data_IF_072307494945
#
_entry.id   IF_072307494945
#
_cell.length_a   1.000
_cell.length_b   1.000
_cell.length_c   1.000
_cell.angle_alpha   90.00
_cell.angle_beta   90.00
_cell.angle_gamma   90.00
#
_symmetry.space_group_name_H-M   'P 1'
#
loop_
_entity.id
_entity.type
_entity.pdbx_description
1 polymer ?
#
# COMPACT_ATOMS: atom_id res chain seq x y z
N UNK A 1 -47.71 -27.69 62.92
CA UNK A 1 -47.41 -26.30 63.12
C UNK A 1 -46.12 -25.78 62.97
N UNK A 2 -44.86 -26.66 63.75
CA UNK A 2 -43.62 -26.17 63.43
C UNK A 2 -42.90 -26.57 62.04
N UNK A 3 -43.24 -27.36 61.35
CA UNK A 3 -42.98 -27.61 59.97
C UNK A 3 -43.47 -26.65 58.82
N UNK A 4 -44.90 -26.21 59.03
CA UNK A 4 -45.06 -25.29 58.42
C UNK A 4 -44.45 -23.68 58.82
N UNK A 5 -44.24 -23.96 60.07
CA UNK A 5 -43.53 -21.86 60.50
C UNK A 5 -42.49 -22.04 59.64
N UNK A 6 -41.54 -23.34 59.69
CA UNK A 6 -40.04 -23.44 59.02
C UNK A 6 -40.52 -23.51 57.20
N UNK A 7 -41.56 -23.55 56.89
CA UNK A 7 -41.97 -23.55 55.57
C UNK A 7 -41.47 -22.22 54.81
N UNK A 8 -42.79 -21.73 55.65
CA UNK A 8 -43.30 -20.00 55.66
C UNK A 8 -41.99 -19.19 55.77
N UNK A 9 -41.12 -19.50 56.68
CA UNK A 9 -39.89 -18.60 56.70
C UNK A 9 -38.74 -19.08 55.65
N UNK A 10 -38.78 -20.18 55.11
CA UNK A 10 -38.11 -20.63 53.82
C UNK A 10 -38.63 -19.71 52.62
N UNK A 11 -39.65 -19.59 52.43
CA UNK A 11 -40.27 -19.57 51.48
C UNK A 11 -40.68 -17.89 51.35
N UNK A 12 -40.62 -16.80 52.70
CA UNK A 12 -39.95 -15.58 52.54
C UNK A 12 -39.01 -15.00 52.70
N UNK A 13 -37.54 -15.42 53.13
CA UNK A 13 -36.34 -15.74 52.61
C UNK A 13 -35.81 -15.62 51.07
N UNK A 14 -36.49 -16.63 50.22
CA UNK A 14 -36.53 -17.00 48.74
C UNK A 14 -36.81 -15.79 48.55
N UNK A 15 -38.29 -15.36 48.69
CA UNK A 15 -38.50 -14.04 48.31
C UNK A 15 -38.00 -13.22 48.12
N UNK A 16 -37.59 -12.93 49.22
CA UNK A 16 -36.82 -11.81 49.93
C UNK A 16 -35.32 -11.84 49.18
N UNK A 17 -34.64 -12.87 48.90
CA UNK A 17 -33.45 -12.68 48.29
C UNK A 17 -33.35 -12.55 46.71
N UNK A 18 -34.29 -13.32 46.11
CA UNK A 18 -35.04 -13.02 44.74
C UNK A 18 -35.21 -11.49 44.38
N UNK A 19 -35.82 -10.84 45.49
CA UNK A 19 -36.51 -9.40 45.21
C UNK A 19 -35.46 -8.52 45.37
N UNK A 20 -34.24 -8.73 46.54
CA UNK A 20 -33.04 -7.77 46.34
C UNK A 20 -32.29 -8.15 45.89
N UNK A 21 -32.07 -9.62 44.83
CA UNK A 21 -31.17 -9.48 43.24
C UNK A 21 -31.28 -9.01 42.31
N UNK A 22 -33.13 -9.19 42.08
CA UNK A 22 -33.69 -8.19 41.14
C UNK A 22 -33.49 -6.35 41.06
N UNK A 23 -33.72 -6.07 42.54
CA UNK A 23 -33.14 -4.97 42.70
C UNK A 23 -31.55 -4.13 42.45
N UNK A 24 -30.96 -5.09 42.46
CA UNK A 24 -29.41 -5.13 43.06
C UNK A 24 -29.10 -5.17 40.90
N UNK A 25 -29.74 -5.62 40.74
CA UNK A 25 -29.40 -6.18 38.98
C UNK A 25 -30.13 -4.24 38.88
N UNK A 26 -31.14 -4.41 38.82
CA UNK A 26 -31.28 -2.88 38.43
C UNK A 26 -31.27 -1.73 38.71
N UNK A 27 -30.21 -1.84 39.64
CA UNK A 27 -28.98 -1.06 39.84
C UNK A 27 -27.99 -0.51 38.98
N UNK A 28 -27.50 -1.69 38.63
CA UNK A 28 -26.23 -2.15 38.45
C UNK A 28 -26.60 -1.92 36.79
N UNK A 29 -27.77 -2.20 36.17
CA UNK A 29 -27.79 -1.48 34.68
C UNK A 29 -28.34 -0.56 34.61
N UNK A 30 -28.51 0.27 35.94
CA UNK A 30 -28.50 1.64 35.45
C UNK A 30 -27.45 2.77 35.29
N UNK A 31 -26.45 2.26 36.47
CA UNK A 31 -24.85 2.51 36.20
C UNK A 31 -23.52 1.87 35.62
N UNK A 32 -24.00 0.52 35.05
CA UNK A 32 -23.19 -0.02 34.03
C UNK A 32 -23.46 -0.22 32.58
N UNK A 33 -23.03 1.02 31.83
CA UNK A 33 -23.63 1.11 30.14
C UNK A 33 -22.83 -0.30 29.78
N UNK A 34 -23.26 -1.44 29.97
CA UNK A 34 -22.07 -2.49 29.07
C UNK A 34 -22.92 -2.63 27.73
N UNK A 35 -21.95 -2.05 27.05
CA UNK A 35 -22.81 -1.74 25.35
C UNK A 35 -22.65 -3.35 24.70
N UNK A 36 -21.95 -4.61 24.73
CA UNK A 36 -21.51 -5.12 24.43
C UNK A 36 -21.48 -6.78 25.58
N UNK A 37 -22.47 -7.09 25.85
CA UNK A 37 -23.01 -8.60 26.51
C UNK A 37 -24.31 -9.00 26.03
N UNK A 38 -24.36 -9.86 24.95
CA UNK A 38 -25.54 -10.42 24.53
C UNK A 38 -26.32 -10.88 25.37
N UNK A 39 -27.32 -11.27 25.09
CA UNK A 39 -28.35 -11.46 26.41
C UNK A 39 -27.96 -13.19 27.15
N UNK A 40 -26.96 -13.58 26.72
CA UNK A 40 -26.88 -14.86 27.19
C UNK A 40 -26.15 -15.20 28.97
N UNK A 41 -25.70 -13.60 29.12
CA UNK A 41 -25.51 -13.41 30.83
C UNK A 41 -26.44 -13.09 31.76
N UNK A 42 -27.82 -12.24 31.13
CA UNK A 42 -28.68 -12.68 31.95
C UNK A 42 -29.64 -13.88 32.03
N UNK A 43 -29.26 -14.90 30.94
CA UNK A 43 -30.09 -16.29 31.38
C UNK A 43 -29.24 -16.98 31.90
N UNK A 44 -27.60 -17.21 31.72
CA UNK A 44 -27.16 -17.42 32.58
C UNK A 44 -26.83 -17.28 34.21
N UNK A 45 -27.39 -16.10 34.36
CA UNK A 45 -27.43 -15.33 35.86
C UNK A 45 -28.76 -15.97 36.30
N UNK A 46 -29.63 -16.02 35.47
CA UNK A 46 -31.24 -16.38 35.60
C UNK A 46 -30.75 -18.16 35.71
N UNK A 47 -30.54 -18.78 35.40
CA UNK A 47 -29.74 -20.01 34.95
C UNK A 47 -29.53 -20.80 36.40
N UNK A 48 -28.52 -20.33 36.75
CA UNK A 48 -27.45 -20.30 38.17
C UNK A 48 -28.46 -20.02 38.89
N UNK A 49 -29.19 -19.25 39.29
CA UNK A 49 -29.98 -18.81 39.89
C UNK A 49 -30.76 -19.48 40.24
N UNK A 50 -32.01 -20.30 39.35
CA UNK A 50 -33.01 -21.18 39.09
C UNK A 50 -32.53 -22.24 39.49
N UNK A 51 -31.13 -23.21 38.97
CA UNK A 51 -30.56 -23.94 39.59
C UNK A 51 -30.28 -24.03 41.00
N UNK A 52 -29.70 -23.20 41.14
CA UNK A 52 -29.29 -22.98 42.64
C UNK A 52 -30.85 -23.17 43.54
N UNK A 53 -32.03 -22.42 43.11
CA UNK A 53 -33.02 -22.37 44.01
C UNK A 53 -33.96 -23.88 44.04
N UNK A 54 -33.78 -24.40 42.81
CA UNK A 54 -34.66 -25.94 42.54
C UNK A 54 -33.23 -27.26 43.26
N UNK A 55 -32.71 -26.69 43.31
CA UNK A 55 -31.69 -27.95 44.46
C UNK A 55 -31.84 -27.26 45.88
N UNK A 56 -32.10 -26.18 46.89
CA UNK A 56 -32.66 -26.27 47.60
C UNK A 56 -33.65 -27.57 47.96
N UNK A 57 -34.40 -27.49 47.52
CA UNK A 57 -35.92 -28.16 47.68
C UNK A 57 -35.76 -29.63 48.09
N UNK A 58 -35.04 -30.15 47.33
CA UNK A 58 -34.47 -31.50 47.61
C UNK A 58 -32.96 -32.03 48.67
N UNK A 59 -33.65 -32.96 49.83
CA UNK A 59 -32.56 -33.41 50.25
C UNK A 59 -31.79 -33.04 51.98
N UNK A 60 -32.84 -33.28 52.88
CA UNK A 60 -32.08 -32.56 54.43
C UNK A 60 -30.61 -33.11 55.14
N UNK A 61 -29.64 -33.97 54.43
CA UNK A 61 -29.04 -34.16 55.10
C UNK A 61 -27.32 -34.34 54.64
N UNK A 62 -27.57 -33.84 53.18
CA UNK A 62 -26.37 -33.21 52.51
C UNK A 62 -26.04 -31.73 52.30
N UNK A 63 -27.21 -30.93 52.84
CA UNK A 63 -26.94 -29.76 51.90
C UNK A 63 -25.75 -28.99 52.56
N UNK A 64 -25.04 -28.93 53.75
CA UNK A 64 -23.39 -28.26 54.11
C UNK A 64 -22.74 -28.43 53.38
N UNK A 65 -22.10 -29.77 52.59
CA UNK A 65 -21.35 -30.22 51.90
C UNK A 65 -20.87 -29.37 50.44
N UNK A 66 -22.64 -29.55 50.24
CA UNK A 66 -22.91 -29.29 48.16
C UNK A 66 -22.69 -27.65 48.57
N UNK A 67 -23.11 -27.10 49.30
CA UNK A 67 -23.33 -25.15 49.22
C UNK A 67 -21.85 -24.93 49.30
N UNK A 68 -20.68 -25.53 50.47
CA UNK A 68 -19.56 -24.92 50.43
C UNK A 68 -18.81 -25.56 49.27
N UNK A 69 -19.18 -26.49 48.43
CA UNK A 69 -18.06 -26.94 47.02
C UNK A 69 -18.73 -25.61 46.10
N UNK A 70 -20.18 -25.19 46.09
CA UNK A 70 -21.03 -24.56 44.84
C UNK A 70 -20.05 -23.15 45.20
N UNK A 71 -19.99 -22.76 46.17
CA UNK A 71 -19.66 -21.40 47.08
C UNK A 71 -17.74 -21.20 46.51
N UNK A 72 -17.16 -22.95 46.63
CA UNK A 72 -16.19 -22.70 45.95
C UNK A 72 -15.89 -23.02 44.39
N UNK A 73 -16.62 -23.42 44.03
CA UNK A 73 -16.96 -23.70 42.30
C UNK A 73 -17.13 -22.46 41.81
N UNK A 74 -18.08 -21.57 42.10
CA UNK A 74 -18.60 -20.11 41.56
C UNK A 74 -16.89 -19.34 42.08
N UNK A 75 -16.72 -19.39 43.19
CA UNK A 75 -15.35 -18.39 43.42
C UNK A 75 -14.59 -18.26 42.56
N UNK A 76 -13.79 -19.76 42.11
CA UNK A 76 -12.88 -20.42 40.98
C UNK A 76 -13.42 -19.91 39.67
N UNK A 77 -14.32 -20.42 39.20
CA UNK A 77 -15.01 -19.36 37.96
C UNK A 77 -14.74 -18.14 37.48
N UNK A 78 -15.03 -17.32 38.92
CA UNK A 78 -15.65 -15.84 38.66
C UNK A 78 -13.96 -15.36 38.80
N UNK A 79 -12.85 -16.18 39.65
CA UNK A 79 -11.53 -16.04 39.52
C UNK A 79 -11.01 -15.91 38.04
N UNK A 80 -11.58 -17.40 37.62
CA UNK A 80 -10.70 -17.72 35.60
C UNK A 80 -11.32 -16.39 35.00
N UNK A 81 -12.89 -16.56 35.06
CA UNK A 81 -13.19 -14.74 34.07
C UNK A 81 -12.24 -13.49 34.20
N UNK A 82 -12.02 -13.44 35.31
CA UNK A 82 -11.49 -12.10 36.17
C UNK A 82 -9.76 -12.50 35.50
N UNK A 83 -8.96 -13.33 35.48
CA UNK A 83 -8.00 -13.72 34.88
C UNK A 83 -7.86 -13.67 33.34
N UNK A 84 -8.80 -13.63 32.58
CA UNK A 84 -9.08 -13.71 31.57
C UNK A 84 -8.79 -12.81 30.75
N UNK A 85 -10.13 -11.88 31.39
CA UNK A 85 -10.06 -10.50 31.56
C UNK A 85 -8.90 -9.05 31.29
N UNK A 86 -8.32 -10.25 32.28
CA UNK A 86 -6.64 -9.22 32.60
C UNK A 86 -5.82 -9.72 31.52
N UNK A 87 -5.55 -10.70 30.88
CA UNK A 87 -4.87 -11.46 30.10
C UNK A 87 -5.50 -10.75 28.48
N UNK A 88 -6.75 -10.52 28.44
CA UNK A 88 -7.39 -10.24 27.20
C UNK A 88 -7.77 -8.93 26.83
N UNK A 89 -7.98 -8.14 27.82
CA UNK A 89 -8.06 -7.13 27.04
C UNK A 89 -7.82 -5.91 27.65
N UNK A 90 -7.82 -4.37 26.82
CA UNK A 90 -7.22 -3.67 27.00
C UNK A 90 -7.29 -2.79 28.85
N UNK A 91 -6.03 -2.89 29.47
CA UNK A 91 -6.09 -2.69 30.78
C UNK A 91 -6.99 -1.05 31.33
N UNK A 92 -7.83 -1.36 31.73
CA UNK A 92 -8.56 -0.32 32.44
C UNK A 92 -8.85 -0.80 33.66
N UNK A 93 -7.75 -0.32 34.44
CA UNK A 93 -7.51 -0.13 35.89
C UNK A 93 -9.55 -0.51 36.43
N UNK A 94 -10.34 0.49 36.28
CA UNK A 94 -11.61 0.74 36.44
C UNK A 94 -12.15 -0.80 36.33
N UNK A 95 -12.25 -1.70 35.17
CA UNK A 95 -12.74 -2.63 35.15
C UNK A 95 -12.01 -3.90 35.75
N UNK A 96 -10.52 -4.16 36.37
CA UNK A 96 -9.98 -4.94 37.03
C UNK A 96 -10.42 -4.86 38.43
N UNK A 97 -10.86 -3.66 38.82
CA UNK A 97 -11.20 -3.03 40.15
C UNK A 97 -12.49 -3.79 40.35
N UNK A 98 -13.36 -3.55 39.64
CA UNK A 98 -14.68 -3.79 39.40
C UNK A 98 -14.85 -5.43 39.45
N UNK A 99 -14.13 -6.02 38.97
CA UNK A 99 -13.97 -7.65 39.22
C UNK A 99 -13.74 -8.19 40.28
N UNK A 100 -12.92 -7.54 40.91
CA UNK A 100 -12.43 -7.80 42.27
C UNK A 100 -13.31 -8.05 43.47
N UNK A 101 -14.10 -5.81 43.36
CA UNK A 101 -14.95 -6.05 43.96
C UNK A 101 -16.48 -7.19 43.88
N UNK A 102 -16.10 -7.38 42.74
CA UNK A 102 -17.70 -8.27 42.43
C UNK A 102 -17.28 -9.75 42.97
N UNK A 103 -16.13 -10.09 42.59
CA UNK A 103 -15.05 -11.39 43.31
C UNK A 103 -15.68 -11.70 44.85
N UNK A 104 -15.07 -10.85 45.70
CA UNK A 104 -15.06 -10.20 46.91
C UNK A 104 -16.96 -10.13 46.85
N UNK A 105 -17.61 -9.65 46.73
CA UNK A 105 -19.22 -9.61 46.72
C UNK A 105 -19.42 -11.43 47.04
N UNK A 106 -19.61 -11.70 45.78
CA UNK A 106 -19.70 -13.26 45.83
C UNK A 106 -19.52 -14.13 47.08
N UNK A 107 -17.61 -14.14 47.25
CA UNK A 107 -17.62 -14.65 48.05
C UNK A 107 -18.08 -14.35 49.83
N UNK A 108 -18.35 -13.14 50.40
CA UNK A 108 -18.86 -12.86 51.35
C UNK A 108 -20.12 -12.92 51.09
N UNK A 109 -21.85 -12.80 50.34
CA UNK A 109 -22.17 -13.58 50.03
C UNK A 109 -22.70 -14.68 50.49
N UNK A 110 -21.77 -15.52 49.88
CA UNK A 110 -21.84 -17.21 49.80
C UNK A 110 -21.32 -17.74 51.57
N UNK A 111 -20.28 -16.71 52.18
CA UNK A 111 -19.91 -16.97 53.23
C UNK A 111 -21.34 -17.18 54.17
N UNK A 112 -22.38 -15.56 53.88
CA UNK A 112 -23.06 -15.39 54.93
C UNK A 112 -23.79 -15.84 54.66
N UNK A 113 -24.83 -17.03 53.72
CA UNK A 113 -25.54 -17.63 53.20
C UNK A 113 -25.32 -19.23 54.16
N UNK A 114 -24.04 -19.59 54.18
CA UNK A 114 -23.59 -20.62 54.46
C UNK A 114 -23.80 -20.71 56.49
N UNK A 115 -23.22 -19.97 57.09
CA UNK A 115 -23.44 -19.05 58.46
C UNK A 115 -24.98 -18.97 58.65
N UNK A 116 -25.80 -19.06 57.67
CA UNK A 116 -27.11 -18.81 58.15
C UNK A 116 -27.80 -19.96 57.47
N UNK A 117 -27.38 -21.38 56.91
CA UNK A 117 -28.23 -22.50 57.11
C UNK A 117 -27.59 -23.28 57.91
N UNK A 118 -26.57 -23.05 58.15
CA UNK A 118 -25.35 -24.54 58.95
C UNK A 118 -25.24 -24.34 60.10
N UNK A 119 -26.00 -22.48 60.88
CA UNK A 119 -25.45 -22.35 62.42
C UNK A 119 -26.63 -21.94 63.28
N UNK A 120 -27.50 -21.24 62.58
CA UNK A 120 -28.88 -20.87 62.84
C UNK A 120 -28.76 -19.06 63.42
N UNK A 121 -26.77 -18.72 63.64
CA UNK A 121 -26.60 -17.84 63.79
C UNK A 121 -26.78 -17.02 63.36
N UNK A 122 -28.14 -16.11 63.17
CA UNK A 122 -28.56 -14.95 62.21
C UNK A 122 -27.71 -13.50 62.50
N UNK A 123 -27.34 -13.17 63.42
CA UNK A 123 -26.39 -12.55 63.82
C UNK A 123 -24.94 -12.04 63.33
N UNK A 124 -24.62 -13.31 62.75
CA UNK A 124 -23.46 -12.92 61.69
C UNK A 124 -23.72 -12.91 60.26
N UNK A 125 -24.48 -13.35 59.65
CA UNK A 125 -25.35 -12.63 58.57
C UNK A 125 -25.75 -11.50 58.35
N UNK A 126 -26.26 -10.80 59.49
CA UNK A 126 -26.82 -9.37 59.74
C UNK A 126 -25.42 -8.57 59.55
N UNK A 127 -24.31 -8.73 60.03
CA UNK A 127 -23.19 -7.89 59.85
C UNK A 127 -22.49 -8.71 59.11
N UNK A 128 -22.34 -9.60 58.23
CA UNK A 128 -22.03 -9.59 57.24
C UNK A 128 -23.03 -9.10 55.80
N UNK A 129 -23.80 -8.70 55.71
CA UNK A 129 -24.61 -7.52 54.86
C UNK A 129 -24.28 -6.23 55.49
N UNK A 130 -24.36 -6.03 56.57
CA UNK A 130 -24.01 -4.80 56.85
C UNK A 130 -22.30 -4.00 56.39
N UNK A 131 -21.62 -5.01 56.43
CA UNK A 131 -19.99 -4.74 55.71
C UNK A 131 -20.17 -4.66 54.34
N UNK A 132 -21.05 -5.09 53.77
CA UNK A 132 -21.53 -5.42 51.94
C UNK A 132 -22.39 -3.72 52.05
N UNK A 133 -23.24 -3.67 52.40
CA UNK A 133 -23.70 -2.18 52.00
C UNK A 133 -23.00 -1.18 52.65
N UNK A 134 -21.87 -1.40 53.82
CA UNK A 134 -21.14 0.02 54.25
C UNK A 134 -19.63 -0.08 52.68
N UNK A 135 -19.28 -0.95 52.32
CA UNK A 135 -18.32 -1.43 51.17
C UNK A 135 -19.09 -0.54 49.84
N UNK A 136 -20.06 -1.11 49.59
CA UNK A 136 -21.09 -0.74 47.50
C UNK A 136 -21.03 1.18 48.48
N UNK A 137 -21.54 1.53 49.45
CA UNK A 137 -21.88 2.77 49.91
C UNK A 137 -20.59 3.93 50.25
N UNK A 138 -19.59 3.15 50.43
CA UNK A 138 -18.12 3.76 50.35
C UNK A 138 -17.62 3.99 49.11
N UNK A 139 -17.83 3.24 48.20
CA UNK A 139 -17.94 3.14 47.06
C UNK A 139 -18.44 4.29 45.99
N UNK A 140 -19.67 4.24 45.85
CA UNK A 140 -20.68 5.18 45.96
C UNK A 140 -20.17 6.68 45.83
N UNK A 141 -19.68 6.61 47.45
CA UNK A 141 -19.41 7.99 48.08
C UNK A 141 -17.95 8.68 47.43
N UNK A 142 -16.91 7.80 47.43
CA UNK A 142 -15.91 8.07 46.64
C UNK A 142 -16.15 8.08 45.28
N UNK A 143 -16.99 7.47 44.43
CA UNK A 143 -16.86 7.77 43.01
C UNK A 143 -18.38 9.52 43.19
N UNK A 144 -18.94 9.58 43.88
CA UNK A 144 -19.59 11.13 44.11
C UNK A 144 -18.61 12.11 44.84
N UNK A 145 -17.71 12.00 45.22
CA UNK A 145 -16.49 12.75 46.17
C UNK A 145 -15.28 13.06 44.75
N UNK A 146 -15.33 12.30 43.58
CA UNK A 146 -14.71 12.61 42.56
C UNK A 146 -15.06 14.17 42.33
N UNK A 147 -14.53 15.15 42.09
CA UNK A 147 -14.11 16.51 41.68
C UNK A 147 -15.17 16.73 40.16
N UNK A 148 -15.86 17.23 40.24
CA UNK A 148 -16.59 17.90 39.13
C UNK A 148 -16.01 17.94 38.17
N UNK A 149 -14.95 18.17 38.15
CA UNK A 149 -13.79 18.56 37.01
C UNK A 149 -13.06 17.22 36.28
N UNK A 150 -12.95 16.23 37.02
CA UNK A 150 -12.64 15.02 36.68
C UNK A 150 -13.56 13.90 35.62
N UNK A 151 -14.67 14.16 36.06
CA UNK A 151 -16.03 14.07 35.27
C UNK A 151 -15.83 14.56 34.60
N UNK A 152 -15.83 15.23 34.36
CA UNK A 152 -16.00 16.49 32.78
C UNK A 152 -14.94 15.97 31.99
N UNK A 153 -13.42 15.95 32.42
CA UNK A 153 -12.82 15.35 31.76
C UNK A 153 -12.96 14.01 31.17
N UNK A 154 -13.26 13.18 32.01
CA UNK A 154 -12.98 11.49 31.24
C UNK A 154 -14.27 11.63 30.20
N UNK A 155 -15.42 12.15 30.32
CA UNK A 155 -16.49 12.36 29.82
C UNK A 155 -15.92 13.09 28.21
N UNK A 156 -15.20 14.07 28.62
CA UNK A 156 -14.43 14.76 26.97
C UNK A 156 -13.88 13.59 26.33
N UNK A 157 -12.52 13.14 27.15
CA UNK A 157 -11.91 11.96 26.86
C UNK A 157 -12.64 11.02 25.97
N UNK A 158 -13.48 10.02 26.94
CA UNK A 158 -14.76 8.75 26.27
C UNK A 158 -15.27 9.54 25.12
N UNK A 159 -15.98 10.71 24.72
CA UNK A 159 -16.44 11.21 23.37
C UNK A 159 -15.38 11.47 22.40
N UNK A 160 -13.85 12.00 22.83
CA UNK A 160 -12.63 12.10 22.02
C UNK A 160 -12.42 10.99 21.34
N UNK A 161 -12.24 9.92 21.91
CA UNK A 161 -11.94 8.12 21.58
C UNK A 161 -13.41 7.89 20.34
N UNK A 162 -14.13 8.16 21.15
CA UNK A 162 -15.69 7.06 19.78
C UNK A 162 -15.32 8.07 18.73
N UNK A 163 -15.17 9.56 19.04
CA UNK A 163 -15.53 10.33 17.49
C UNK A 163 -13.86 10.20 16.29
N UNK A 164 -13.02 9.41 17.09
CA UNK A 164 -11.48 8.83 16.68
C UNK A 164 -11.74 7.24 16.01
N UNK A 165 -12.96 6.56 16.83
CA UNK A 165 -13.07 5.53 16.24
C UNK A 165 -14.07 5.42 15.53
N UNK A 166 -15.30 6.44 15.26
CA UNK A 166 -16.19 6.82 14.14
C UNK A 166 -15.26 7.23 12.93
N UNK A 167 -14.09 7.95 13.09
CA UNK A 167 -13.51 8.58 11.54
C UNK A 167 -12.94 7.15 11.20
N UNK A 168 -12.03 6.05 12.11
CA UNK A 168 -11.43 5.30 11.33
C UNK A 168 -12.23 4.27 10.86
N UNK A 169 -13.32 4.04 11.43
CA UNK A 169 -14.11 3.26 10.62
C UNK A 169 -14.71 3.74 9.33
N UNK A 170 -14.80 4.83 9.41
CA UNK A 170 -15.30 5.73 8.04
C UNK A 170 -14.73 5.61 6.80
N UNK A 171 -13.04 5.80 7.33
CA UNK A 171 -12.20 5.90 6.87
C UNK A 171 -11.78 4.22 6.33
N UNK A 172 -11.80 3.52 6.78
CA UNK A 172 -12.19 1.99 6.45
C UNK A 172 -12.84 1.48 5.41
N UNK A 173 -13.97 1.81 5.90
CA UNK A 173 -15.18 1.73 4.69
C UNK A 173 -15.04 2.52 3.31
N UNK A 174 -14.69 3.53 3.30
CA UNK A 174 -13.49 4.37 2.32
C UNK A 174 -12.68 3.27 1.03
N UNK A 175 -11.85 2.82 1.88
CA UNK A 175 -10.01 2.11 1.38
C UNK A 175 -11.26 0.63 0.96
N UNK A 176 -12.07 0.15 1.77
CA UNK A 176 -12.79 -1.33 1.44
C UNK A 176 -13.47 -0.81 0.12
N UNK A 177 -13.83 0.11 0.01
CA UNK A 177 -14.72 0.79 -1.62
C UNK A 177 -13.77 0.60 -2.41
N UNK A 178 -12.94 2.01 -2.40
CA UNK A 178 -11.86 1.66 -3.26
C UNK A 178 -11.09 0.16 -3.68
N UNK A 179 -10.76 -0.75 -2.59
CA UNK A 179 -10.40 -2.06 -3.10
C UNK A 179 -10.99 -3.35 -3.80
N UNK A 180 -12.57 -2.81 -3.56
CA UNK A 180 -13.27 -3.68 -4.34
C UNK A 180 -13.37 -3.11 -5.70
N UNK A 181 -13.26 -1.81 -6.06
CA UNK A 181 -12.97 -1.22 -7.11
C UNK A 181 -11.80 -1.43 -8.44
N UNK A 182 -10.75 -1.49 -7.20
CA UNK A 182 -9.48 -2.09 -8.25
C UNK A 182 -9.77 -3.54 -8.21
N UNK A 183 -9.84 -4.39 -7.79
CA UNK A 183 -10.48 -5.93 -8.14
C UNK A 183 -11.28 -5.85 -8.91
N UNK A 184 -12.25 -5.28 -9.38
CA UNK A 184 -13.20 -4.81 -10.39
C UNK A 184 -12.42 -4.51 -11.94
N UNK A 185 -11.83 -3.56 -11.90
CA UNK A 185 -10.62 -3.49 -12.92
C UNK A 185 -9.95 -4.35 -13.12
N UNK A 186 -9.49 -4.56 -12.08
CA UNK A 186 -8.12 -6.14 -12.70
C UNK A 186 -8.98 -7.15 -13.35
N UNK A 187 -10.31 -7.35 -13.14
CA UNK A 187 -10.77 -8.47 -13.52
C UNK A 187 -11.18 -8.02 -14.76
N UNK A 188 -12.05 -6.90 -14.96
CA UNK A 188 -11.97 -6.21 -16.47
C UNK A 188 -10.97 -6.50 -17.63
N UNK A 189 -9.82 -6.12 -16.93
CA UNK A 189 -8.53 -5.75 -17.85
C UNK A 189 -8.12 -7.31 -18.24
N UNK A 190 -8.37 -8.23 -17.40
CA UNK A 190 -8.32 -9.59 -17.69
C UNK A 190 -8.98 -10.27 -18.41
N UNK A 191 -9.98 -9.75 -18.65
CA UNK A 191 -11.04 -10.56 -19.98
C UNK A 191 -10.77 -9.72 -21.24
N UNK A 192 -10.13 -8.28 -20.84
CA UNK A 192 -10.14 -7.50 -22.28
C UNK A 192 -8.68 -8.37 -22.96
N UNK A 193 -7.48 -8.87 -22.25
CA UNK A 193 -6.47 -9.44 -22.26
C UNK A 193 -6.72 -10.78 -23.66
N UNK A 194 -7.46 -11.64 -22.43
CA UNK A 194 -8.34 -12.85 -22.80
C UNK A 194 -8.95 -12.14 -24.39
N UNK A 195 -9.88 -11.54 -24.64
CA UNK A 195 -10.43 -11.09 -25.83
C UNK A 195 -9.17 -11.16 -27.25
N UNK A 196 -8.49 -10.07 -26.29
CA UNK A 196 -6.91 -9.77 -27.35
C UNK A 196 -6.35 -10.53 -27.75
N UNK A 197 -6.39 -11.83 -27.21
CA UNK A 197 -5.29 -12.78 -27.36
C UNK A 197 -6.13 -13.40 -28.37
N UNK A 198 -7.68 -13.95 -27.91
CA UNK A 198 -8.33 -14.15 -28.86
C UNK A 198 -8.45 -13.70 -30.45
N UNK A 199 -8.77 -12.73 -30.41
CA UNK A 199 -8.49 -11.63 -31.76
C UNK A 199 -7.11 -12.35 -31.98
N UNK A 200 -6.15 -11.86 -31.94
CA UNK A 200 -4.56 -11.80 -32.29
C UNK A 200 -4.87 -13.58 -32.64
N UNK A 201 -4.98 -14.67 -32.35
CA UNK A 201 -5.09 -15.84 -32.56
C UNK A 201 -6.27 -15.84 -33.62
N UNK A 202 -6.74 -15.06 -34.07
CA UNK A 202 -7.53 -15.02 -35.49
C UNK A 202 -7.34 -14.33 -36.29
N UNK A 203 -6.55 -13.42 -36.06
CA UNK A 203 -5.84 -12.72 -37.28
C UNK A 203 -4.47 -13.62 -37.46
N UNK A 204 -3.71 -14.31 -36.52
CA UNK A 204 -2.38 -15.01 -36.93
C UNK A 204 -2.89 -16.30 -37.59
N UNK A 205 -4.16 -17.07 -37.46
CA UNK A 205 -4.99 -17.96 -38.52
C UNK A 205 -5.50 -17.35 -39.69
N UNK A 206 -5.51 -16.17 -39.77
CA UNK A 206 -6.10 -15.77 -41.04
C UNK A 206 -4.88 -14.99 -41.99
N UNK A 207 -4.39 -15.01 -41.28
CA UNK A 207 -2.66 -14.15 -42.02
C UNK A 207 -1.70 -15.48 -42.34
N UNK A 208 -2.13 -16.71 -41.65
CA UNK A 208 -1.53 -17.88 -42.41
C UNK A 208 -1.91 -18.84 -43.60
N UNK A 209 -3.16 -18.12 -43.88
CA UNK A 209 -4.12 -18.46 -44.59
C UNK A 209 -4.08 -17.74 -46.18
N UNK A 210 -3.58 -16.64 -45.96
CA UNK A 210 -2.89 -15.55 -47.21
C UNK A 210 -1.67 -15.08 -47.00
N UNK A 211 -1.05 -15.65 -46.52
CA UNK A 211 0.22 -15.46 -46.84
C UNK A 211 1.13 -14.23 -47.81
N UNK A 212 1.32 -13.53 -47.83
CA UNK A 212 2.02 -12.56 -48.59
C UNK A 212 3.50 -12.91 -48.74
N UNK A 213 3.68 -12.98 -49.77
CA UNK A 213 5.56 -13.06 -50.03
C UNK A 213 5.95 -12.24 -48.90
N UNK A 214 7.16 -12.77 -49.06
CA UNK A 214 8.27 -12.74 -47.76
C UNK A 214 8.27 -11.18 -47.61
N UNK A 215 8.23 -10.49 -46.28
CA UNK A 215 8.23 -9.45 -45.78
C UNK A 215 9.19 -8.79 -46.49
N UNK A 216 9.59 -7.73 -47.51
CA UNK A 216 10.65 -6.96 -47.69
C UNK A 216 11.74 -6.16 -46.84
N UNK A 217 12.84 -6.56 -47.09
CA UNK A 217 14.15 -5.99 -45.77
C UNK A 217 13.80 -4.27 -46.16
N UNK A 218 12.91 -3.31 -46.33
CA UNK A 218 13.10 -2.00 -46.63
C UNK A 218 12.31 -1.33 -45.34
N UNK A 219 11.85 -2.04 -44.23
CA UNK A 219 11.00 -1.51 -43.01
C UNK A 219 11.80 -0.37 -41.98
N UNK A 220 13.02 0.12 -42.41
CA UNK A 220 13.42 1.54 -41.65
C UNK A 220 13.32 2.67 -42.64
N UNK A 221 12.45 3.80 -41.94
CA UNK A 221 12.93 5.34 -42.48
C UNK A 221 14.50 5.58 -42.61
N UNK A 222 14.39 6.06 -43.93
CA UNK A 222 15.75 6.68 -44.61
C UNK A 222 16.03 7.25 -43.52
N UNK A 223 17.61 7.63 -43.10
CA UNK A 223 18.42 8.62 -42.14
C UNK A 223 19.22 9.27 -43.19
N UNK A 224 18.98 10.46 -43.68
CA UNK A 224 19.19 11.43 -44.52
C UNK A 224 20.83 11.36 -44.85
N UNK A 225 21.63 11.09 -45.84
CA UNK A 225 22.91 11.15 -45.79
C UNK A 225 23.83 11.46 -46.99
N UNK A 226 24.80 12.18 -46.74
CA UNK A 226 25.56 12.33 -45.20
C UNK A 226 24.88 12.88 -44.72
N UNK A 227 24.98 12.57 -43.09
CA UNK A 227 24.65 13.34 -41.98
C UNK A 227 24.56 14.94 -41.86
N UNK A 228 23.63 15.41 -41.02
CA UNK A 228 23.78 17.52 -41.02
C UNK A 228 25.16 17.12 -40.12
N UNK A 229 25.99 18.67 -40.23
CA UNK A 229 26.84 18.95 -38.97
C UNK A 229 26.63 18.95 -37.95
N UNK A 230 27.04 18.31 -37.12
CA UNK A 230 26.84 17.83 -35.94
C UNK A 230 27.67 19.11 -34.84
N UNK A 231 27.06 19.60 -33.79
CA UNK A 231 27.72 20.33 -32.41
C UNK A 231 28.92 19.39 -31.79
N UNK A 232 29.26 17.85 -32.06
CA UNK A 232 30.36 17.28 -32.21
C UNK A 232 29.99 16.19 -32.53
N UNK A 233 31.59 15.21 -32.84
CA UNK A 233 31.47 13.78 -33.58
C UNK A 233 32.32 13.17 -32.50
N UNK A 234 31.71 11.97 -31.77
CA UNK A 234 32.62 10.91 -31.05
C UNK A 234 32.34 9.91 -31.58
N UNK A 235 34.00 9.09 -31.46
CA UNK A 235 34.01 7.91 -32.07
C UNK A 235 34.22 7.17 -31.15
N UNK A 236 33.23 6.22 -30.68
CA UNK A 236 33.06 5.15 -29.54
C UNK A 236 34.33 4.20 -30.12
N UNK A 237 35.58 3.80 -29.60
CA UNK A 237 36.76 3.37 -29.81
C UNK A 237 36.15 1.77 -29.50
N UNK A 238 36.50 1.03 -30.43
CA UNK A 238 35.94 -0.47 -30.60
C UNK A 238 37.30 -1.57 -29.33
N UNK A 239 36.60 -1.81 -28.30
CA UNK A 239 37.82 -3.21 -28.27
C UNK A 239 38.05 -4.48 -29.28
N UNK A 240 38.87 -5.38 -28.90
CA UNK A 240 39.01 -6.23 -30.04
C UNK A 240 37.78 -6.99 -30.06
N UNK A 241 36.73 -7.15 -29.36
CA UNK A 241 35.95 -8.97 -29.27
C UNK A 241 34.75 -8.54 -30.02
N UNK A 242 34.43 -7.51 -31.28
CA UNK A 242 33.18 -6.88 -31.85
C UNK A 242 33.35 -8.09 -33.22
N UNK A 243 34.21 -8.41 -33.50
CA UNK A 243 34.52 -9.81 -34.93
C UNK A 243 33.03 -10.91 -34.81
N UNK A 244 32.39 -10.75 -35.62
CA UNK A 244 31.52 -11.95 -35.76
C UNK A 244 29.77 -11.82 -35.00
N UNK A 245 29.73 -10.81 -34.50
CA UNK A 245 28.91 -9.91 -33.56
C UNK A 245 27.55 -10.00 -34.56
N UNK A 246 26.46 -9.83 -34.16
CA UNK A 246 25.43 -9.07 -35.36
C UNK A 246 25.05 -7.90 -35.10
N UNK A 247 24.85 -7.00 -36.32
CA UNK A 247 24.47 -5.05 -36.03
C UNK A 247 22.91 -5.38 -35.31
N UNK A 248 22.07 -6.74 -35.11
CA UNK A 248 21.42 -6.31 -33.98
C UNK A 248 21.77 -6.70 -32.66
N UNK A 249 22.82 -7.26 -32.29
CA UNK A 249 23.26 -7.66 -31.09
C UNK A 249 24.13 -6.08 -30.71
N UNK A 250 25.07 -5.77 -31.54
CA UNK A 250 25.12 -3.95 -30.96
C UNK A 250 24.42 -3.25 -30.94
N UNK A 251 23.02 -3.16 -31.81
CA UNK A 251 22.16 -2.10 -31.14
C UNK A 251 21.52 -2.75 -30.25
N UNK A 252 21.63 -4.01 -29.47
CA UNK A 252 20.83 -4.43 -28.04
C UNK A 252 22.00 -3.89 -27.10
N UNK A 253 23.27 -3.95 -27.49
CA UNK A 253 24.29 -3.07 -26.49
C UNK A 253 23.99 -1.42 -26.35
N UNK A 254 23.80 -1.15 -27.59
CA UNK A 254 23.88 0.37 -27.39
C UNK A 254 22.64 0.77 -26.46
N UNK A 255 20.79 -0.13 -26.39
CA UNK A 255 20.31 -0.02 -25.71
C UNK A 255 20.24 -0.12 -24.26
N UNK A 256 21.14 -1.35 -24.34
CA UNK A 256 21.58 -1.71 -22.66
C UNK A 256 22.58 -0.16 -21.99
N UNK A 257 23.53 -0.10 -22.94
CA UNK A 257 23.95 1.34 -22.54
C UNK A 257 23.22 2.59 -22.19
N UNK A 258 22.15 2.78 -23.08
CA UNK A 258 21.25 3.61 -22.82
C UNK A 258 20.53 3.66 -21.75
N UNK A 259 20.05 2.51 -21.70
CA UNK A 259 19.15 2.17 -20.66
C UNK A 259 19.67 2.98 -19.03
N UNK A 260 21.24 1.94 -18.91
CA UNK A 260 21.85 2.61 -18.00
C UNK A 260 22.03 3.87 -17.11
N UNK A 261 22.02 4.38 -18.69
CA UNK A 261 22.30 6.02 -18.71
C UNK A 261 21.04 7.14 -18.46
N UNK A 262 19.80 6.33 -17.92
CA UNK A 262 18.48 6.30 -18.15
C UNK A 262 18.12 7.44 -19.58
N UNK A 263 18.54 6.74 -20.74
CA UNK A 263 17.98 7.14 -21.86
C UNK A 263 17.11 5.53 -22.07
N UNK A 264 15.39 6.06 -21.53
CA UNK A 264 14.68 4.77 -22.53
C UNK A 264 13.27 5.27 -24.20
N UNK A 265 14.04 6.13 -24.25
CA UNK A 265 13.43 6.52 -25.73
C UNK A 265 14.50 6.81 -26.61
N UNK A 266 13.86 6.11 -27.92
CA UNK A 266 14.94 5.95 -28.77
C UNK A 266 14.24 5.45 -30.09
N UNK A 267 15.07 5.97 -31.73
CA UNK A 267 13.93 5.43 -32.62
C UNK A 267 15.58 5.19 -34.02
N UNK A 268 14.88 3.86 -34.09
CA UNK A 268 15.91 3.52 -35.30
C UNK A 268 15.85 4.30 -36.78
N UNK A 269 16.83 4.47 -37.57
CA UNK A 269 16.79 4.98 -39.23
C UNK A 269 18.06 4.08 -39.85
N UNK A 270 17.45 3.77 -41.43
CA UNK A 270 18.27 3.14 -42.17
C UNK A 270 19.45 3.78 -42.60
N UNK A 271 20.60 3.51 -42.42
CA UNK A 271 22.29 4.07 -43.10
C UNK A 271 22.45 3.24 -44.03
N UNK A 272 23.65 3.58 -44.86
CA UNK A 272 24.33 2.76 -46.05
C UNK A 272 25.06 2.18 -44.68
N UNK A 273 25.13 0.72 -45.60
CA UNK A 273 25.85 -0.30 -44.67
C UNK A 273 25.65 -0.95 -43.11
N UNK A 274 23.81 0.26 -42.71
CA UNK A 274 24.21 -0.17 -40.93
C UNK A 274 22.78 0.43 -40.63
N UNK A 275 23.03 1.06 -39.64
CA UNK A 275 21.76 2.05 -39.21
C UNK A 275 22.00 2.98 -37.86
N UNK A 276 21.26 3.76 -37.73
CA UNK A 276 21.36 5.25 -36.72
C UNK A 276 20.24 5.35 -35.93
N UNK A 277 20.87 4.64 -34.65
CA UNK A 277 19.84 5.01 -33.29
C UNK A 277 19.93 6.61 -32.61
N UNK A 278 18.55 7.06 -32.78
CA UNK A 278 18.53 8.47 -31.99
C UNK A 278 18.22 8.04 -31.23
N UNK A 279 18.87 9.22 -30.18
CA UNK A 279 17.83 9.34 -28.63
C UNK A 279 17.05 10.19 -28.82
N UNK A 280 15.84 10.13 -27.55
CA UNK A 280 15.49 11.84 -27.28
C UNK A 280 15.99 13.16 -27.18
N UNK A 281 15.20 14.21 -26.81
CA UNK A 281 16.07 14.89 -26.91
C UNK A 281 16.23 15.26 -25.57
N UNK A 282 17.45 15.71 -24.86
CA UNK A 282 17.72 15.84 -23.78
C UNK A 282 17.74 17.63 -23.19
N UNK A 283 17.14 17.61 -21.88
CA UNK A 283 17.59 19.35 -21.61
C UNK A 283 18.90 18.57 -20.31
N UNK A 284 19.89 19.88 -20.70
CA UNK A 284 20.84 20.22 -20.25
C UNK A 284 21.32 21.66 -19.63
N UNK A 285 21.79 21.84 -18.15
CA UNK A 285 22.08 22.81 -17.68
C UNK A 285 23.14 23.58 -18.52
N UNK A 286 24.05 24.67 -17.82
CA UNK A 286 24.84 25.86 -18.56
C UNK A 286 26.33 25.04 -18.65
N UNK A 287 26.50 24.08 -17.53
CA UNK A 287 27.64 23.03 -17.86
C UNK A 287 26.74 21.71 -18.69
N UNK A 288 26.15 21.59 -18.94
CA UNK A 288 25.63 20.18 -19.71
C UNK A 288 25.77 19.41 -19.50
N UNK A 289 25.22 19.23 -18.12
CA UNK A 289 24.84 18.22 -17.21
C UNK A 289 23.48 17.99 -17.22
N UNK A 290 22.83 16.45 -17.61
CA UNK A 290 21.43 16.53 -17.72
C UNK A 290 20.89 16.96 -16.76
N UNK A 291 19.77 17.87 -16.79
CA UNK A 291 18.88 18.25 -15.76
C UNK A 291 18.51 16.72 -14.79
N UNK A 292 17.87 17.12 -13.49
CA UNK A 292 17.32 15.88 -12.92
C UNK A 292 15.58 15.67 -12.78
N UNK A 293 15.74 13.83 -13.55
CA UNK A 293 14.00 13.44 -13.13
C UNK A 293 13.31 13.92 -14.55
N UNK A 294 12.41 13.95 -14.61
CA UNK A 294 11.28 14.32 -15.55
C UNK A 294 11.93 15.90 -16.13
N UNK A 295 12.77 16.78 -15.75
CA UNK A 295 12.98 17.87 -16.80
C UNK A 295 14.55 17.29 -17.43
N UNK A 296 14.75 16.40 -17.43
CA UNK A 296 15.80 15.89 -18.33
C UNK A 296 15.09 15.22 -19.47
N UNK A 297 14.18 15.38 -19.50
CA UNK A 297 13.15 14.69 -20.90
C UNK A 297 11.93 14.95 -20.75
N UNK A 298 11.68 16.30 -21.51
CA UNK A 298 10.36 16.89 -21.40
C UNK A 298 8.99 16.19 -21.81
N UNK A 299 8.50 15.71 -20.65
CA UNK A 299 7.39 15.17 -20.85
C UNK A 299 5.69 16.05 -20.87
N UNK A 300 5.38 16.20 -22.09
CA UNK A 300 3.74 16.99 -22.26
C UNK A 300 3.00 16.76 -20.56
N UNK A 301 2.24 17.56 -20.00
CA UNK A 301 1.75 17.73 -18.72
C UNK A 301 0.98 16.41 -18.49
N UNK A 302 1.15 16.11 -16.74
CA UNK A 302 0.66 14.96 -16.67
C UNK A 302 -0.88 14.62 -16.39
N UNK A 303 -1.62 14.98 -17.26
CA UNK A 303 -3.10 15.19 -17.07
C UNK A 303 -3.64 14.05 -18.30
N UNK A 304 -2.91 12.76 -18.29
CA UNK A 304 -3.62 11.86 -18.78
C UNK A 304 -3.63 11.91 -20.69
N UNK A 305 -3.29 10.73 -20.76
CA UNK A 305 -3.40 9.97 -22.54
C UNK A 305 -1.61 10.71 -23.04
N UNK A 306 -0.54 9.73 -23.30
CA UNK A 306 0.27 10.51 -23.90
C UNK A 306 -0.14 10.55 -25.46
N UNK A 307 -0.23 11.40 -25.57
CA UNK A 307 -0.47 12.08 -26.70
C UNK A 307 1.07 12.28 -28.03
N UNK A 308 1.49 11.90 -28.49
CA UNK A 308 2.84 12.48 -29.41
C UNK A 308 3.31 13.40 -30.02
N UNK A 309 1.91 13.85 -30.57
CA UNK A 309 1.64 15.31 -31.08
C UNK A 309 1.86 16.75 -29.57
N UNK A 310 1.46 16.17 -28.73
CA UNK A 310 1.51 16.97 -27.54
C UNK A 310 2.89 16.96 -26.94
N UNK A 311 4.04 15.97 -26.66
CA UNK A 311 5.08 15.91 -26.77
C UNK A 311 6.17 16.53 -27.76
N UNK A 312 4.93 16.92 -29.40
CA UNK A 312 6.02 17.43 -29.94
C UNK A 312 5.98 18.99 -29.76
N UNK A 313 4.37 19.27 -29.30
CA UNK A 313 4.16 20.74 -29.00
C UNK A 313 5.17 21.10 -27.73
N UNK A 314 4.84 20.32 -26.93
CA UNK A 314 5.64 20.73 -25.97
C UNK A 314 7.42 21.09 -26.05
N UNK A 315 8.37 20.75 -27.10
CA UNK A 315 9.49 20.80 -27.48
C UNK A 315 9.26 22.41 -27.95
N UNK A 316 8.25 22.94 -28.66
CA UNK A 316 7.80 24.06 -29.21
C UNK A 316 7.66 25.35 -28.18
N UNK A 317 7.35 24.56 -26.71
CA UNK A 317 7.29 25.66 -25.65
C UNK A 317 8.30 24.61 -24.82
N UNK A 318 8.96 24.34 -24.64
CA UNK A 318 10.36 24.52 -24.13
C UNK A 318 10.91 25.19 -23.37
N UNK A 319 11.18 25.12 -22.02
CA UNK A 319 11.82 26.14 -21.46
C UNK A 319 13.18 26.63 -21.67
N UNK A 320 13.21 28.19 -21.96
CA UNK A 320 14.83 28.38 -22.30
C UNK A 320 15.65 27.87 -21.99
N UNK A 321 16.80 27.41 -22.54
CA UNK A 321 17.68 26.03 -21.78
C UNK A 321 18.82 25.76 -22.95
N UNK A 322 19.63 24.61 -22.80
CA UNK A 322 19.97 24.00 -23.08
C UNK A 322 19.42 22.66 -24.15
N UNK A 323 19.57 21.94 -24.99
CA UNK A 323 18.91 21.00 -25.53
C UNK A 323 20.18 19.78 -26.27
N UNK A 324 20.28 18.73 -26.15
CA UNK A 324 20.88 17.74 -27.42
C UNK A 324 19.78 16.51 -27.51
N UNK A 325 20.24 15.93 -28.85
CA UNK A 325 19.98 14.84 -28.94
C UNK A 325 21.68 13.96 -29.58
N UNK A 326 21.81 12.79 -29.40
CA UNK A 326 22.54 12.04 -30.03
C UNK A 326 22.16 10.57 -30.80
N UNK A 327 22.76 11.05 -31.80
CA UNK A 327 22.49 9.97 -33.28
C UNK A 327 23.51 8.72 -32.97
N UNK A 328 23.89 8.02 -32.63
CA UNK A 328 24.35 6.72 -32.70
C UNK A 328 24.33 6.19 -34.26
N UNK A 329 25.55 6.24 -34.91
CA UNK A 329 25.53 5.96 -36.45
C UNK A 329 26.34 4.86 -36.38
N UNK A 330 25.93 3.39 -36.92
CA UNK A 330 26.76 2.29 -37.19
C UNK A 330 26.63 2.26 -38.16
N UNK A 331 27.85 1.94 -38.58
CA UNK A 331 28.02 1.70 -40.93
C UNK A 331 29.62 1.53 -40.94
N UNK A 332 29.46 0.95 -41.96
CA UNK A 332 31.15 0.23 -42.45
C UNK A 332 30.79 1.36 -43.61
N UNK A 333 30.54 2.39 -44.00
CA UNK A 333 30.93 3.48 -45.15
C UNK A 333 31.23 5.04 -44.65
N UNK A 334 32.67 4.85 -44.87
CA UNK A 334 32.79 6.61 -45.06
C UNK A 334 32.19 7.47 -45.43
N UNK A 335 32.04 8.82 -44.40
CA UNK A 335 31.22 9.91 -44.51
C UNK A 335 31.84 10.88 -44.24
N UNK A 336 31.49 12.36 -44.70
CA UNK A 336 31.81 13.69 -44.16
C UNK A 336 30.42 14.26 -44.06
N UNK A 337 30.39 14.63 -42.98
CA UNK A 337 28.58 15.19 -42.10
C UNK A 337 28.50 16.38 -43.65
N UNK A 338 27.22 16.58 -43.74
CA UNK A 338 26.96 17.55 -45.19
C UNK A 338 27.04 19.16 -44.21
N UNK A 339 27.53 20.10 -45.41
CA UNK A 339 28.08 21.11 -44.64
C UNK A 339 25.97 22.06 -43.65
N UNK A 340 25.06 21.33 -44.12
CA UNK A 340 23.93 21.97 -43.68
C UNK A 340 23.52 21.72 -42.24
N UNK A 341 23.39 23.19 -41.64
CA UNK A 341 23.37 23.00 -40.26
C UNK A 341 21.80 22.28 -39.93
N UNK A 342 21.40 21.40 -39.11
CA UNK A 342 20.66 20.76 -39.09
C UNK A 342 19.65 21.17 -38.45
N UNK A 343 18.26 21.90 -38.99
CA UNK A 343 17.53 22.60 -38.57
C UNK A 343 16.33 22.02 -37.52
N UNK A 344 15.03 23.25 -36.87
CA UNK A 344 14.36 22.61 -36.15
C UNK A 344 13.11 21.55 -36.13
N UNK A 345 13.28 21.82 -37.35
CA UNK A 345 11.78 21.03 -38.12
C UNK A 345 12.35 19.79 -38.38
N UNK A 346 13.68 19.05 -39.06
CA UNK A 346 14.68 18.31 -39.55
C UNK A 346 15.00 17.58 -38.10
N UNK A 347 15.34 17.91 -36.89
CA UNK A 347 15.28 17.56 -35.84
C UNK A 347 14.26 16.69 -35.04
N UNK A 348 13.07 17.44 -35.77
CA UNK A 348 11.88 17.26 -34.63
C UNK A 348 11.40 15.88 -35.50
N UNK A 349 11.76 15.86 -36.69
CA UNK A 349 11.40 15.16 -37.43
C UNK A 349 11.93 13.38 -37.41
N UNK A 350 13.71 13.82 -37.24
CA UNK A 350 14.07 12.98 -36.46
C UNK A 350 13.49 12.36 -35.09
N UNK A 351 13.05 13.00 -34.27
CA UNK A 351 12.75 12.32 -33.33
C UNK A 351 10.86 11.63 -33.68
N UNK A 352 10.54 11.79 -34.58
CA UNK A 352 8.88 11.01 -35.20
C UNK A 352 9.08 10.19 -35.79
N UNK A 353 9.83 9.71 -36.82
CA UNK A 353 9.47 8.81 -37.71
C UNK A 353 10.38 7.77 -37.43
N UNK A 354 11.44 7.43 -36.52
CA UNK A 354 11.58 6.20 -36.77
C UNK A 354 11.17 5.01 -35.99
N UNK A 355 11.98 4.23 -36.42
CA UNK A 355 11.32 2.62 -36.24
C UNK A 355 11.52 2.58 -34.47
N UNK A 356 10.61 1.71 -34.09
CA UNK A 356 10.91 1.72 -31.97
C UNK A 356 11.74 0.20 -32.14
N UNK A 357 11.93 -0.39 -33.34
CA UNK A 357 12.79 -1.77 -32.94
C UNK A 357 13.83 -1.72 -34.34
N UNK A 358 14.75 -2.54 -34.52
CA UNK A 358 15.60 -2.85 -35.63
C UNK A 358 14.79 -4.05 -36.51
N UNK A 359 14.97 -4.52 -37.38
CA UNK A 359 14.43 -5.18 -38.02
C UNK A 359 14.97 -6.40 -37.56
N UNK A 360 14.61 -7.36 -37.93
CA UNK A 360 15.27 -9.17 -37.49
C UNK A 360 16.32 -9.54 -38.55
N UNK A 361 16.02 -8.64 -39.86
CA UNK A 361 17.04 -8.51 -40.65
C UNK A 361 18.88 -8.18 -40.65
N UNK A 362 18.52 -7.04 -39.45
CA UNK A 362 20.15 -6.85 -39.09
C UNK A 362 20.46 -8.08 -37.96
N UNK A 363 20.01 -9.32 -37.82
CA UNK A 363 20.89 -10.65 -37.65
C UNK A 363 22.11 -11.14 -38.34
N UNK A 364 21.69 -10.96 -39.58
CA UNK A 364 22.29 -11.48 -40.71
C UNK A 364 23.25 -10.71 -41.15
N UNK A 365 22.99 -9.49 -40.58
CA UNK A 365 24.46 -8.38 -40.89
C UNK A 365 25.57 -8.79 -40.24
N UNK A 366 26.92 -8.80 -40.34
CA UNK A 366 28.12 -9.16 -39.31
C UNK A 366 28.55 -7.74 -39.17
N UNK A 367 28.60 -7.39 -37.75
CA UNK A 367 30.12 -6.45 -37.22
C UNK A 367 31.36 -6.51 -38.04
N UNK A 368 32.03 -5.81 -38.65
CA UNK A 368 33.13 -6.09 -39.20
C UNK A 368 34.17 -5.01 -39.14
N UNK A 369 35.36 -5.20 -39.06
CA UNK A 369 36.49 -4.38 -38.58
C UNK A 369 36.04 -3.07 -39.59
N UNK A 370 35.41 -3.26 -40.93
CA UNK A 370 35.33 -1.62 -41.29
C UNK A 370 34.21 -0.78 -41.02
N UNK A 371 33.28 -1.84 -40.11
CA UNK A 371 32.27 -0.52 -39.41
C UNK A 371 32.71 0.36 -38.21
N UNK A 372 32.39 1.14 -38.01
CA UNK A 372 32.46 2.10 -37.15
C UNK A 372 31.65 2.64 -36.30
N UNK A 373 31.09 2.81 -35.23
CA UNK A 373 30.77 3.98 -34.25
C UNK A 373 30.98 5.13 -33.93
N UNK A 374 30.02 5.72 -34.74
CA UNK A 374 30.06 7.32 -34.27
C UNK A 374 28.81 8.26 -33.46
N UNK A 375 29.25 9.09 -32.95
CA UNK A 375 28.01 9.80 -32.12
C UNK A 375 28.04 10.65 -32.52
N UNK A 376 27.59 11.04 -33.10
CA UNK A 376 26.72 12.42 -33.26
C UNK A 376 25.74 13.25 -32.39
N UNK A 377 26.84 14.37 -32.08
CA UNK A 377 25.96 15.03 -31.03
C UNK A 377 25.61 16.38 -31.11
N UNK A 378 23.86 16.85 -31.31
CA UNK A 378 23.60 17.79 -31.63
C UNK A 378 23.15 18.72 -30.86
N UNK A 379 23.66 19.92 -30.50
CA UNK A 379 23.46 20.82 -29.39
C UNK A 379 22.55 22.04 -29.65
N UNK A 380 21.52 22.62 -29.12
CA UNK A 380 20.92 23.50 -29.25
C UNK A 380 20.49 24.55 -27.48
N UNK A 381 20.46 25.77 -28.40
CA UNK A 381 20.16 27.04 -27.39
C UNK A 381 18.64 27.16 -27.78
N UNK A 382 17.70 27.50 -26.57
CA UNK A 382 16.37 27.98 -26.92
C UNK A 382 16.53 29.22 -25.99
N UNK A 383 16.00 30.03 -26.85
CA UNK A 383 15.74 31.70 -25.95
C UNK A 383 14.59 32.11 -26.24
N UNK A 384 14.17 32.54 -24.95
CA UNK A 384 12.37 33.13 -25.38
C UNK A 384 11.84 33.72 -25.92
N UNK A 385 11.11 33.19 -26.45
CA UNK A 385 10.38 34.06 -27.42
C UNK A 385 11.06 34.01 -29.18
N UNK A 386 12.20 33.13 -29.22
CA UNK A 386 13.00 33.53 -30.36
C UNK A 386 13.18 31.70 -30.87
N UNK A 387 13.59 31.45 -31.89
CA UNK A 387 13.81 30.23 -32.71
C UNK A 387 14.45 29.07 -31.87
N UNK A 388 14.80 27.86 -31.85
CA UNK A 388 15.58 27.30 -31.98
C UNK A 388 17.17 27.72 -32.45
N UNK A 389 18.44 27.78 -31.78
CA UNK A 389 20.04 27.74 -32.75
C UNK A 389 20.33 26.89 -32.34
N UNK A 390 21.02 26.06 -33.28
CA UNK A 390 22.03 24.57 -33.33
C UNK A 390 23.27 25.02 -33.11
N UNK A 391 24.11 25.03 -32.20
CA UNK A 391 25.31 24.60 -31.81
C UNK A 391 26.46 24.74 -32.29
N UNK A 392 27.42 25.08 -33.11
CA UNK A 392 28.69 24.93 -34.13
C UNK A 392 29.86 25.60 -33.90
N UNK A 393 30.60 25.02 -33.09
CA UNK A 393 31.03 23.61 -32.27
C UNK A 393 29.90 23.93 -31.13
N UNK A 394 30.07 22.54 -30.57
CA UNK A 394 28.98 22.55 -29.41
C UNK A 394 29.77 23.21 -28.42
N UNK A 395 29.13 23.85 -27.44
CA UNK A 395 29.90 24.25 -25.70
C UNK A 395 30.96 23.16 -25.18
N UNK A 396 30.14 22.20 -25.37
CA UNK A 396 30.66 21.22 -24.46
C UNK A 396 31.38 19.97 -25.14
N UNK A 397 32.84 19.44 -24.86
CA UNK A 397 33.43 18.53 -25.33
C UNK A 397 32.65 17.48 -24.65
N UNK A 398 32.61 16.08 -26.20
CA UNK A 398 32.29 15.14 -26.28
C UNK A 398 31.98 14.00 -25.00
N UNK A 399 33.57 13.92 -24.07
CA UNK A 399 33.78 13.16 -23.30
C UNK A 399 33.29 13.84 -22.11
N UNK A 400 33.21 15.37 -21.82
CA UNK A 400 32.86 15.76 -20.77
C UNK A 400 31.32 15.40 -20.82
N UNK A 401 30.85 15.57 -21.99
CA UNK A 401 28.93 15.28 -21.66
C UNK A 401 28.70 13.79 -21.37
N UNK A 402 29.44 12.78 -21.89
CA UNK A 402 29.19 11.34 -22.13
C UNK A 402 29.72 10.81 -20.60
N UNK A 403 30.60 11.49 -20.09
CA UNK A 403 30.83 11.48 -18.98
C UNK A 403 29.81 11.98 -17.87
N UNK A 404 29.17 13.52 -17.68
CA UNK A 404 28.37 13.45 -17.22
C UNK A 404 26.86 12.89 -17.33
N UNK A 405 26.66 12.80 -18.38
CA UNK A 405 25.28 11.54 -18.35
C UNK A 405 25.33 10.22 -18.23
N UNK A 406 26.91 10.23 -17.65
CA UNK A 406 26.48 8.47 -17.50
C UNK A 406 27.13 7.57 -18.62
N UNK A 407 26.69 8.43 -19.94
CA UNK A 407 26.31 7.14 -21.21
C UNK A 407 28.09 6.91 -21.65
N UNK A 408 29.19 7.85 -21.12
CA UNK A 408 29.96 6.98 -21.76
C UNK A 408 30.97 5.85 -20.91
N UNK A 409 30.57 5.95 -19.35
CA UNK A 409 31.10 4.61 -18.91
C UNK A 409 30.05 3.56 -19.18
N UNK A 410 28.69 3.49 -19.28
CA UNK A 410 28.32 2.93 -20.19
C UNK A 410 28.73 2.34 -21.34
N UNK A 411 28.82 3.22 -22.68
CA UNK A 411 29.05 2.82 -23.43
C UNK A 411 30.38 1.55 -23.07
N UNK A 412 31.49 2.07 -22.69
CA UNK A 412 32.59 0.99 -22.13
C UNK A 412 32.14 0.00 -21.60
N UNK A 413 31.18 -0.22 -21.02
CA UNK A 413 30.82 -1.69 -20.37
C UNK A 413 30.23 -2.35 -21.33
N UNK A 414 29.14 -1.92 -22.22
CA UNK A 414 28.76 -2.75 -23.10
C UNK A 414 29.20 -2.96 -24.37
N UNK A 415 30.05 -2.19 -25.17
CA UNK A 415 30.40 -2.09 -26.49
C UNK A 415 31.73 -3.03 -26.28
N UNK A 416 31.97 -4.02 -27.16
CA UNK A 416 33.25 -4.71 -27.23
C UNK A 416 34.37 -4.00 -27.75
#
# INVERSE_FOLDING_TARGET
MATLIRFIRVLALTFTFTALAFLLLSFLSVWLPLPYVGGWNLVMVLFVCLAASGWLVFGDRLIAKRTTLIAVIGGMMFSAVGIYLLENGPFDENAVFAALLFATFAVLAGLALQAIVSWGKWDIAIVALAVLVLVVIAFSLRYLALPIQEREMLEEEIQKREMLRQESERKSRILERKLAMLQRKSRMLEQELKALKSEKQGLEMRERKSAPPPARPDLLPNYEWPPETPSWTYRILRGSDGNGVSLYEISERLFLALMRADYFEYSYYSAPGGFVMVTRLEAIDSEGTPLRGTRRFLLPNDNGDFEFAEYIRSLFFAPTGYYRFIAFVVTDKSYVASPNVLSETTALDRLKEGATALPKAFRDIRFSSSHRIDALIYEFRKEGGTGVETLIPGRIPPNSHLGRSGLGSSLSAYLP
#
